data_IF_940751897501
#
_entry.id   IF_940751897501
#
_cell.length_a   1.000
_cell.length_b   1.000
_cell.length_c   1.000
_cell.angle_alpha   90.00
_cell.angle_beta   90.00
_cell.angle_gamma   90.00
#
_symmetry.space_group_name_H-M   'P 1'
#
loop_
_entity.id
_entity.type
_entity.pdbx_description
1 polymer ?
#
# COMPACT_ATOMS: atom_id res chain seq x y z
N UNK A 1 -57.10 -24.70 7.59
CA UNK A 1 -55.75 -24.65 8.08
C UNK A 1 -55.07 -23.95 7.89
N UNK A 2 -54.98 -23.08 9.85
CA UNK A 2 -54.22 -21.66 9.70
C UNK A 2 -52.71 -21.56 9.59
N UNK A 3 -52.26 -20.65 8.60
CA UNK A 3 -51.38 -20.19 8.81
C UNK A 3 -50.94 -19.49 10.14
N UNK A 4 -49.97 -20.38 10.34
CA UNK A 4 -48.76 -19.35 11.91
C UNK A 4 -48.17 -18.44 10.93
N UNK A 5 -48.62 -17.01 11.32
CA UNK A 5 -47.65 -15.91 11.37
C UNK A 5 -46.47 -15.91 12.44
N UNK A 6 -45.69 -16.59 12.72
CA UNK A 6 -44.66 -16.04 13.17
C UNK A 6 -43.97 -15.07 13.45
N UNK A 7 -44.98 -14.34 14.73
CA UNK A 7 -44.89 -13.18 14.87
C UNK A 7 -43.26 -12.78 15.70
N UNK A 8 -42.18 -12.44 15.18
CA UNK A 8 -40.80 -12.28 15.96
C UNK A 8 -41.04 -11.33 17.48
N UNK A 9 -40.44 -11.58 18.45
CA UNK A 9 -40.81 -10.66 19.62
C UNK A 9 -39.79 -9.25 19.09
N UNK A 10 -40.60 -8.15 19.37
CA UNK A 10 -40.20 -7.34 19.68
C UNK A 10 -38.90 -6.87 19.83
N UNK A 11 -38.00 -7.74 21.12
CA UNK A 11 -36.56 -7.59 21.20
C UNK A 11 -35.87 -8.38 20.01
N UNK A 12 -36.21 -9.12 19.58
CA UNK A 12 -35.47 -9.91 17.89
C UNK A 12 -35.60 -9.01 17.01
N UNK A 13 -36.20 -8.35 16.12
CA UNK A 13 -36.18 -6.87 15.27
C UNK A 13 -35.04 -5.82 16.18
N UNK A 14 -34.93 -5.99 17.27
CA UNK A 14 -34.12 -4.46 17.55
C UNK A 14 -32.57 -5.26 17.46
N UNK A 15 -32.69 -6.85 18.10
CA UNK A 15 -31.24 -7.41 18.13
C UNK A 15 -30.69 -7.84 16.47
N UNK A 16 -31.66 -8.28 15.47
CA UNK A 16 -31.67 -7.95 14.22
C UNK A 16 -31.10 -7.05 13.45
N UNK A 17 -31.56 -5.76 13.79
CA UNK A 17 -31.15 -4.63 13.03
C UNK A 17 -29.73 -4.35 13.94
N UNK A 18 -29.43 -4.68 15.28
CA UNK A 18 -28.04 -4.08 15.84
C UNK A 18 -26.95 -4.75 15.16
N UNK A 19 -26.96 -6.30 14.25
CA UNK A 19 -25.71 -7.06 14.15
C UNK A 19 -25.16 -6.12 12.95
N UNK A 20 -26.11 -6.23 11.81
CA UNK A 20 -25.42 -5.08 10.53
C UNK A 20 -24.60 -3.97 10.76
N UNK A 21 -25.31 -3.28 11.94
CA UNK A 21 -24.61 -1.81 12.51
C UNK A 21 -23.13 -2.40 12.90
N UNK A 22 -22.99 -3.54 14.15
CA UNK A 22 -21.79 -3.40 14.63
C UNK A 22 -20.52 -3.50 13.82
N UNK A 23 -20.78 -4.60 12.70
CA UNK A 23 -20.51 -5.11 11.56
C UNK A 23 -19.97 -4.19 10.63
N UNK A 24 -20.77 -3.30 10.28
CA UNK A 24 -20.68 -2.02 9.84
C UNK A 24 -18.79 -0.81 10.19
N UNK A 25 -19.66 -0.80 11.50
CA UNK A 25 -18.39 -0.02 12.23
C UNK A 25 -17.22 -0.35 12.42
N UNK A 26 -17.14 -1.67 12.39
CA UNK A 26 -15.65 -2.55 12.69
C UNK A 26 -15.38 -2.73 10.96
N UNK A 27 -16.10 -2.98 10.20
CA UNK A 27 -15.26 -2.82 8.73
C UNK A 27 -15.23 -1.21 8.92
N UNK A 28 -15.77 0.01 8.85
CA UNK A 28 -14.72 1.09 8.78
C UNK A 28 -13.38 1.20 9.71
N UNK A 29 -13.70 0.95 10.85
CA UNK A 29 -12.25 1.29 11.97
C UNK A 29 -11.57 0.43 11.32
N UNK A 30 -11.52 -0.99 10.75
CA UNK A 30 -10.54 -1.32 10.28
C UNK A 30 -10.06 -0.98 9.20
N UNK A 31 -10.99 -0.80 8.01
CA UNK A 31 -10.26 -0.21 6.78
C UNK A 31 -9.36 1.51 6.79
N UNK A 32 -10.31 2.12 8.04
CA UNK A 32 -8.92 3.25 8.13
C UNK A 32 -7.89 3.21 8.78
N UNK A 33 -7.86 1.85 9.73
CA UNK A 33 -6.49 1.52 9.93
C UNK A 33 -5.73 1.11 9.22
N UNK A 34 -6.11 0.92 7.92
CA UNK A 34 -5.54 -0.21 6.73
C UNK A 34 -5.39 1.10 6.13
N UNK A 35 -5.83 2.07 5.82
CA UNK A 35 -5.04 3.24 5.28
C UNK A 35 -4.25 4.34 5.95
N UNK A 36 -4.21 4.38 7.33
CA UNK A 36 -3.23 5.06 8.13
C UNK A 36 -2.12 4.07 7.50
N UNK A 37 -1.71 2.66 8.21
CA UNK A 37 -0.95 1.90 8.11
C UNK A 37 -0.02 1.40 6.60
N UNK A 38 -0.93 1.83 5.74
CA UNK A 38 -0.12 1.94 4.55
C UNK A 38 0.11 3.22 3.52
N UNK A 39 -0.33 4.21 4.48
CA UNK A 39 0.56 5.60 4.37
C UNK A 39 1.62 5.60 5.07
N UNK A 40 1.94 4.95 6.55
CA UNK A 40 2.78 5.02 6.98
C UNK A 40 3.90 4.00 6.35
N UNK A 41 3.69 2.42 5.62
CA UNK A 41 4.39 1.70 5.13
C UNK A 41 5.25 2.94 3.91
N UNK A 42 4.78 3.78 3.12
CA UNK A 42 5.43 4.97 1.68
C UNK A 42 6.20 5.80 3.21
N UNK A 43 5.80 6.19 3.78
CA UNK A 43 6.63 7.25 4.52
C UNK A 43 8.01 6.43 4.93
N UNK A 44 7.77 5.01 5.85
CA UNK A 44 8.95 4.33 6.32
C UNK A 44 10.06 3.83 5.13
N UNK A 45 9.12 3.35 3.95
CA UNK A 45 9.79 3.10 2.92
C UNK A 45 10.46 4.30 2.18
N UNK A 46 10.06 5.33 2.02
CA UNK A 46 11.16 6.31 0.97
C UNK A 46 12.53 6.49 2.17
N UNK A 47 11.94 6.69 3.61
CA UNK A 47 13.56 6.79 4.85
C UNK A 47 14.27 5.59 4.50
N UNK A 48 13.71 4.54 4.64
CA UNK A 48 14.12 3.57 4.38
C UNK A 48 15.36 3.44 3.02
N UNK A 49 14.75 4.07 1.94
CA UNK A 49 15.69 3.98 1.07
C UNK A 49 17.12 5.15 0.78
N UNK A 50 16.81 5.86 1.83
CA UNK A 50 17.96 7.05 2.30
C UNK A 50 19.09 6.87 2.13
N UNK A 51 19.42 5.70 3.48
CA UNK A 51 20.61 5.62 3.24
C UNK A 51 21.55 4.87 2.02
N UNK A 52 20.67 3.82 1.66
CA UNK A 52 21.31 3.19 0.36
C UNK A 52 21.65 4.53 -0.24
N UNK A 53 20.80 5.36 -0.90
CA UNK A 53 21.23 6.72 -1.89
C UNK A 53 21.89 7.08 -1.18
N UNK A 54 22.22 7.51 -0.44
CA UNK A 54 23.43 8.33 0.46
C UNK A 54 24.60 6.99 0.13
N UNK A 55 24.55 6.39 0.45
CA UNK A 55 25.98 5.32 0.09
C UNK A 55 26.50 5.37 -1.20
N UNK A 56 25.44 4.89 -2.43
CA UNK A 56 25.49 5.06 -3.83
C UNK A 56 26.06 6.55 -4.41
N UNK A 57 25.74 7.36 -3.76
CA UNK A 57 25.97 8.71 -4.35
C UNK A 57 26.72 9.61 -3.79
N UNK A 58 27.21 9.53 -2.39
CA UNK A 58 28.43 10.43 -1.70
C UNK A 58 29.62 9.14 -1.68
N UNK A 59 29.39 8.05 -0.88
CA UNK A 59 30.48 7.33 -1.14
C UNK A 59 30.73 5.99 -2.15
N UNK A 60 29.76 6.41 -2.85
CA UNK A 60 30.24 5.51 -4.28
C UNK A 60 30.68 4.16 -4.37
N UNK A 61 29.92 3.47 -2.91
CA UNK A 61 29.79 2.24 -2.48
C UNK A 61 29.00 1.44 -3.51
N UNK A 62 29.51 0.43 -4.03
CA UNK A 62 28.19 -0.74 -4.81
C UNK A 62 27.78 -1.47 -4.08
N UNK A 63 26.69 -0.85 -3.05
CA UNK A 63 26.02 -1.30 -2.45
C UNK A 63 25.19 -1.72 -2.48
N UNK A 64 24.06 -1.70 -3.48
CA UNK A 64 23.00 -1.88 -3.96
C UNK A 64 23.07 -3.04 -5.31
N UNK A 65 22.13 -4.34 -5.69
CA UNK A 65 22.37 -4.95 -6.42
C UNK A 65 21.84 -4.81 -7.47
N UNK A 66 22.31 -4.44 -8.77
CA UNK A 66 21.80 -4.24 -10.18
C UNK A 66 20.46 -4.99 -10.84
N UNK A 67 20.76 -6.26 -10.61
CA UNK A 67 20.14 -7.40 -10.80
C UNK A 67 18.78 -7.11 -10.12
N UNK A 68 18.57 -7.23 -8.40
CA UNK A 68 17.65 -7.09 -7.73
C UNK A 68 17.09 -5.72 -8.08
N UNK A 69 17.44 -4.39 -7.87
CA UNK A 69 16.93 -3.11 -8.59
C UNK A 69 16.25 -2.85 -9.84
N UNK A 70 16.87 -3.95 -10.77
CA UNK A 70 15.83 -3.57 -12.10
C UNK A 70 14.67 -4.93 -11.88
N UNK A 71 14.54 -5.29 -10.66
CA UNK A 71 13.12 -6.26 -11.19
C UNK A 71 12.29 -5.34 -9.68
N UNK A 72 12.70 -4.61 -9.14
CA UNK A 72 12.02 -3.98 -8.01
C UNK A 72 11.51 -2.64 -8.23
N UNK A 73 12.47 -2.18 -10.09
CA UNK A 73 12.06 -1.42 -10.48
C UNK A 73 10.55 -1.86 -11.47
N UNK A 74 11.03 -2.91 -12.24
CA UNK A 74 9.73 -2.97 -12.98
C UNK A 74 8.60 -3.30 -12.56
N UNK A 75 8.54 -3.89 -11.12
CA UNK A 75 7.69 -4.36 -9.89
C UNK A 75 6.76 -2.52 -10.34
N UNK A 76 7.62 -2.31 -9.64
CA UNK A 76 7.03 -1.08 -8.91
C UNK A 76 6.54 0.05 -9.92
N UNK A 77 7.06 0.20 -11.18
CA UNK A 77 6.47 0.28 -12.30
C UNK A 77 5.41 -0.01 -12.83
N UNK A 78 5.11 -1.15 -12.73
CA UNK A 78 3.91 -1.98 -13.17
C UNK A 78 2.76 -1.11 -12.37
N UNK A 79 3.46 -1.66 -10.88
CA UNK A 79 2.15 -1.26 -9.58
C UNK A 79 1.45 0.42 -10.03
N UNK A 80 2.57 0.99 -10.17
CA UNK A 80 2.75 2.84 -10.50
C UNK A 80 1.72 2.93 -11.60
N UNK A 81 2.03 2.55 -13.01
CA UNK A 81 1.16 2.39 -14.20
C UNK A 81 -0.40 1.61 -13.56
N UNK A 82 -0.50 0.62 -13.01
CA UNK A 82 -1.97 0.17 -12.39
C UNK A 82 -2.44 1.41 -11.79
N UNK A 83 -2.11 2.21 -10.78
CA UNK A 83 -2.12 3.37 -10.17
C UNK A 83 -2.56 4.55 -10.81
N UNK A 84 -2.09 4.63 -11.91
CA UNK A 84 -1.90 5.56 -12.79
C UNK A 84 -3.55 5.57 -13.84
N UNK A 85 -3.77 4.50 -14.27
CA UNK A 85 -4.34 4.06 -15.61
C UNK A 85 -6.24 2.94 -14.76
N UNK A 86 -5.47 2.29 -14.10
CA UNK A 86 -6.85 1.33 -13.49
C UNK A 86 -6.96 1.93 -11.72
N UNK A 87 -6.63 2.00 -11.09
CA UNK A 87 -7.01 2.07 -9.32
C UNK A 87 -7.11 3.68 -9.23
N UNK A 88 -8.80 4.45 -9.58
CA UNK A 88 -8.47 6.16 -8.74
C UNK A 88 -8.42 5.74 -7.41
N UNK A 89 -6.97 5.69 -6.98
CA UNK A 89 -7.16 5.82 -5.47
C UNK A 89 -5.36 6.61 -5.26
N UNK A 90 -5.60 7.95 -4.87
CA UNK A 90 -4.89 8.78 -4.90
C UNK A 90 -3.75 8.59 -3.96
N UNK A 91 -3.61 7.90 -3.04
CA UNK A 91 -2.73 7.21 -1.62
C UNK A 91 -1.63 6.34 -2.36
N UNK A 92 -2.10 5.42 -2.73
CA UNK A 92 -1.71 4.21 -3.65
C UNK A 92 -1.02 4.82 -4.72
N UNK A 93 -1.56 5.71 -5.56
CA UNK A 93 -0.91 6.46 -6.37
C UNK A 93 0.27 7.40 -5.95
N UNK A 94 0.30 8.06 -4.83
CA UNK A 94 1.72 8.66 -4.61
C UNK A 94 2.88 7.75 -3.85
N UNK A 95 2.39 6.72 -3.63
CA UNK A 95 2.87 5.45 -2.19
C UNK A 95 3.72 4.56 -3.59
N UNK A 96 2.87 4.34 -4.79
CA UNK A 96 3.69 3.72 -5.48
C UNK A 96 4.29 4.26 -6.46
N UNK A 97 4.10 5.52 -6.56
CA UNK A 97 5.06 6.63 -7.18
C UNK A 97 6.31 6.65 -6.78
N UNK A 98 6.51 7.05 -5.31
CA UNK A 98 7.34 7.52 -4.42
C UNK A 98 8.51 5.80 -4.50
N UNK A 99 7.11 5.22 -4.28
CA UNK A 99 8.47 3.87 -4.14
C UNK A 99 9.13 3.45 -5.63
N UNK A 100 8.19 3.49 -6.93
CA UNK A 100 9.04 2.91 -7.80
C UNK A 100 9.98 4.35 -8.43
N UNK A 101 10.05 5.69 -7.96
CA UNK A 101 11.08 6.78 -8.04
C UNK A 101 12.15 6.58 -7.26
N UNK A 102 12.08 6.13 -5.92
CA UNK A 102 13.36 5.63 -5.05
C UNK A 102 13.95 4.16 -5.69
N UNK A 103 13.60 3.11 -6.42
CA UNK A 103 13.87 2.26 -7.22
C UNK A 103 14.37 2.28 -8.44
N UNK A 104 13.97 3.45 -9.36
CA UNK A 104 14.81 3.82 -10.53
C UNK A 104 15.58 4.29 -9.74
N UNK A 105 15.93 5.35 -9.12
CA UNK A 105 17.01 6.47 -8.65
C UNK A 105 18.38 5.79 -8.07
N UNK A 106 18.06 4.24 -7.64
CA UNK A 106 18.97 3.56 -7.05
C UNK A 106 19.33 3.03 -7.22
N UNK A 107 18.54 2.35 -8.99
CA UNK A 107 19.28 1.68 -9.81
C UNK A 107 20.18 2.56 -10.50
N UNK A 108 19.66 3.22 -10.92
CA UNK A 108 20.36 4.60 -11.81
C UNK A 108 21.68 4.90 -11.63
N UNK A 109 21.64 4.73 -10.41
CA UNK A 109 23.07 5.11 -9.15
C UNK A 109 23.81 4.20 -9.28
N UNK A 110 22.99 2.61 -9.33
CA UNK A 110 24.27 1.72 -9.03
C UNK A 110 24.64 1.48 -10.96
N UNK A 111 23.96 1.99 -11.83
CA UNK A 111 24.60 1.28 -12.96
C UNK A 111 25.81 2.34 -13.19
N UNK A 112 25.68 4.00 -12.53
CA UNK A 112 26.60 5.29 -13.07
C UNK A 112 27.87 4.87 -12.32
N UNK A 113 27.72 4.22 -10.74
CA UNK A 113 29.00 3.77 -10.20
C UNK A 113 30.03 2.27 -11.24
N UNK A 114 29.26 1.51 -11.23
CA UNK A 114 29.55 0.65 -11.96
C UNK A 114 30.11 0.45 -13.24
N UNK A 115 29.79 1.62 -14.06
CA UNK A 115 30.62 1.82 -15.30
C UNK A 115 32.00 2.72 -14.74
N UNK A 116 31.97 3.49 -13.92
CA UNK A 116 32.98 4.38 -13.70
C UNK A 116 34.17 3.59 -12.67
#
# INVERSE_FOLDING_TARGET
MQGKTRVLPLSAHFLVDQKPLALKIMKEILLQALIVAYAGVGIVGFIGYWPTIKDLYYFRKPSANISSYTLWTIASGIAFLYSLFILPDLLFRIVSGLNFGACALVLFLSIRIKKS
#
